data_IF_276152241963
#
_entry.id   IF_276152241963
#
_cell.length_a   1.000
_cell.length_b   1.000
_cell.length_c   1.000
_cell.angle_alpha   90.00
_cell.angle_beta   90.00
_cell.angle_gamma   90.00
#
_symmetry.space_group_name_H-M   'P 1'
#
loop_
_entity.id
_entity.type
_entity.pdbx_description
1 polymer ?
#
# COMPACT_ATOMS: atom_id res chain seq x y z
N UNK A 1 57.91 10.80 27.76
CA UNK A 1 57.46 9.34 26.81
C UNK A 1 56.71 8.91 27.14
N UNK A 2 55.18 9.56 27.01
CA UNK A 2 54.18 8.84 27.75
C UNK A 2 52.76 9.20 26.90
N UNK A 3 53.30 9.51 25.62
CA UNK A 3 51.76 10.25 24.59
C UNK A 3 51.74 9.34 22.92
N UNK A 4 52.88 7.96 23.24
CA UNK A 4 52.68 7.32 21.53
C UNK A 4 51.63 6.14 22.01
N UNK A 5 51.65 5.42 23.25
CA UNK A 5 50.87 4.08 23.15
C UNK A 5 49.39 4.06 22.94
N UNK A 6 48.76 5.49 23.25
CA UNK A 6 47.06 5.65 22.87
C UNK A 6 46.45 5.78 22.14
N UNK A 7 47.69 5.95 20.62
CA UNK A 7 46.83 6.38 19.20
C UNK A 7 46.95 5.02 18.65
N UNK A 8 47.76 4.08 18.81
CA UNK A 8 48.37 2.54 18.51
C UNK A 8 46.79 1.19 18.92
N UNK A 9 46.33 1.78 20.08
CA UNK A 9 45.50 1.11 20.18
C UNK A 9 44.24 1.17 20.15
N UNK A 10 43.71 2.15 19.21
CA UNK A 10 42.69 2.90 18.50
C UNK A 10 42.64 2.24 17.16
N UNK A 11 43.63 2.24 16.59
CA UNK A 11 43.60 1.41 15.37
C UNK A 11 43.29 0.19 15.21
N UNK A 12 43.15 -0.64 16.06
CA UNK A 12 43.46 -2.23 16.13
C UNK A 12 41.89 -2.24 16.56
N UNK A 13 41.28 -1.50 17.07
CA UNK A 13 39.81 -1.97 17.37
C UNK A 13 38.54 -1.72 16.47
N UNK A 14 39.72 -0.41 15.40
CA UNK A 14 38.40 -0.12 14.66
C UNK A 14 38.83 -1.50 13.57
N UNK A 15 39.71 -2.16 13.11
CA UNK A 15 39.88 -3.17 11.69
C UNK A 15 39.06 -4.77 12.05
N UNK A 16 38.32 -5.25 13.45
CA UNK A 16 38.31 -6.07 13.42
C UNK A 16 36.70 -6.43 13.58
N UNK A 17 35.70 -5.61 12.73
CA UNK A 17 34.39 -6.13 12.70
C UNK A 17 34.05 -5.79 11.10
N UNK A 18 34.98 -6.88 10.74
CA UNK A 18 34.07 -6.92 9.02
C UNK A 18 34.43 -8.44 8.84
N UNK A 19 33.64 -9.40 8.98
CA UNK A 19 33.39 -10.47 8.87
C UNK A 19 32.17 -10.94 9.53
N UNK A 20 30.74 -11.29 9.05
CA UNK A 20 30.71 -11.90 7.73
C UNK A 20 30.09 -13.73 7.92
N UNK A 21 28.27 -13.86 7.88
CA UNK A 21 27.97 -14.83 8.21
C UNK A 21 26.57 -14.74 6.96
N UNK A 22 26.75 -15.60 5.71
CA UNK A 22 25.97 -15.74 4.75
C UNK A 22 25.98 -17.00 4.82
N UNK A 23 25.16 -17.72 5.57
CA UNK A 23 24.99 -19.03 5.65
C UNK A 23 24.07 -19.69 3.96
N UNK A 24 24.12 -20.21 3.27
CA UNK A 24 23.85 -21.66 2.43
C UNK A 24 24.17 -22.59 2.70
N UNK A 25 22.88 -23.34 3.20
CA UNK A 25 22.76 -24.50 3.77
C UNK A 25 22.26 -25.65 2.11
N UNK A 26 23.68 -26.21 1.78
CA UNK A 26 22.86 -27.29 0.67
C UNK A 26 23.91 -28.77 1.39
N UNK A 27 22.64 -29.79 1.89
CA UNK A 27 22.85 -30.90 1.88
C UNK A 27 21.75 -31.40 1.96
N UNK A 28 21.12 -32.99 1.29
CA UNK A 28 22.50 -33.71 0.70
C UNK A 28 21.68 -34.98 1.09
N UNK A 29 20.85 -35.65 -0.35
CA UNK A 29 20.79 -36.87 -0.91
C UNK A 29 20.92 -38.40 0.57
N UNK A 30 19.52 -38.78 0.49
CA UNK A 30 19.32 -39.93 1.17
C UNK A 30 18.76 -41.17 0.09
N UNK A 31 19.51 -41.77 -1.08
CA UNK A 31 18.64 -43.25 -1.97
C UNK A 31 17.99 -44.14 -1.30
N UNK A 32 17.78 -44.54 -1.92
CA UNK A 32 16.95 -45.96 -2.43
C UNK A 32 15.98 -45.63 -3.07
N UNK A 33 14.98 -46.98 -4.13
CA UNK A 33 16.35 -48.40 -4.66
C UNK A 33 15.15 -48.50 -6.21
N UNK A 34 15.99 -48.49 -7.06
CA UNK A 34 15.68 -49.87 -8.41
C UNK A 34 14.76 -49.20 -9.29
N UNK A 35 15.78 -49.80 -10.55
CA UNK A 35 15.00 -49.90 -11.30
C UNK A 35 14.59 -49.52 -13.06
N UNK A 36 15.53 -49.41 -13.83
CA UNK A 36 15.35 -49.04 -15.21
C UNK A 36 14.21 -50.03 -16.09
N UNK A 37 13.24 -48.90 -17.00
CA UNK A 37 12.93 -49.11 -18.35
C UNK A 37 13.71 -48.30 -19.11
N UNK A 38 14.47 -48.73 -20.54
CA UNK A 38 14.63 -48.23 -21.59
C UNK A 38 13.13 -47.47 -22.32
N UNK A 39 13.27 -46.39 -23.83
CA UNK A 39 12.53 -46.23 -24.86
C UNK A 39 11.80 -45.19 -24.91
N UNK A 40 11.64 -44.10 -25.07
CA UNK A 40 12.13 -43.52 -26.22
C UNK A 40 12.37 -42.67 -26.73
N UNK A 41 13.31 -42.19 -27.56
CA UNK A 41 12.85 -40.28 -28.78
C UNK A 41 12.73 -39.10 -28.43
N UNK A 42 13.37 -38.45 -28.64
CA UNK A 42 12.82 -36.71 -29.01
C UNK A 42 13.40 -35.73 -27.57
N UNK A 43 13.88 -35.11 -28.21
CA UNK A 43 14.74 -33.53 -28.21
C UNK A 43 13.91 -32.40 -27.51
N UNK A 44 14.48 -31.33 -26.85
CA UNK A 44 12.97 -30.49 -26.50
C UNK A 44 13.20 -28.85 -27.14
N UNK A 45 11.88 -28.70 -26.99
CA UNK A 45 11.89 -27.46 -27.60
C UNK A 45 10.06 -26.75 -27.05
N UNK A 46 9.97 -25.99 -26.28
CA UNK A 46 8.93 -24.75 -26.47
C UNK A 46 9.77 -23.56 -25.14
N UNK A 47 10.31 -22.93 -25.89
CA UNK A 47 10.38 -21.21 -25.03
C UNK A 47 8.62 -21.00 -25.85
N UNK A 48 7.71 -20.24 -24.95
CA UNK A 48 6.55 -19.76 -25.60
C UNK A 48 6.75 -18.63 -25.31
N UNK A 49 7.53 -17.87 -26.78
CA UNK A 49 7.59 -16.80 -27.11
C UNK A 49 6.41 -16.39 -27.62
N UNK A 50 5.74 -15.12 -26.18
CA UNK A 50 4.11 -14.32 -27.31
C UNK A 50 4.58 -13.60 -27.79
N UNK A 51 4.23 -13.77 -29.13
CA UNK A 51 4.52 -12.66 -30.46
C UNK A 51 3.22 -11.82 -30.31
N UNK A 52 2.90 -10.50 -30.69
CA UNK A 52 2.28 -9.45 -30.17
C UNK A 52 0.75 -9.64 -31.61
N UNK A 53 -0.19 -10.19 -31.36
CA UNK A 53 -1.36 -10.02 -32.42
C UNK A 53 -1.45 -8.82 -33.39
N UNK A 54 -1.14 -8.84 -34.03
CA UNK A 54 -1.44 -7.56 -35.20
C UNK A 54 -3.38 -8.12 -35.70
N UNK A 55 -4.29 -7.77 -34.58
CA UNK A 55 -5.65 -7.74 -34.90
C UNK A 55 -6.26 -6.37 -35.23
N UNK A 56 -6.82 -6.71 -36.30
CA UNK A 56 -7.22 -5.40 -37.05
C UNK A 56 -8.54 -4.78 -36.47
N UNK A 57 -9.08 -3.61 -36.27
CA UNK A 57 -10.00 -2.88 -35.38
C UNK A 57 -11.23 -3.05 -35.27
N UNK A 58 -11.61 -3.60 -34.09
CA UNK A 58 -12.60 -3.76 -33.29
C UNK A 58 -13.13 -2.17 -32.76
N UNK A 59 -13.89 -1.44 -32.89
CA UNK A 59 -14.56 -0.16 -32.44
C UNK A 59 -14.67 -0.15 -30.42
N UNK A 60 -13.97 -0.05 -29.98
CA UNK A 60 -14.35 0.31 -28.49
C UNK A 60 -15.67 0.05 -28.07
N UNK A 61 -15.78 -1.25 -27.62
CA UNK A 61 -17.04 -1.32 -26.83
C UNK A 61 -16.81 -0.87 -25.59
N UNK A 62 -17.62 0.14 -24.92
CA UNK A 62 -18.17 0.52 -23.63
C UNK A 62 -17.59 -0.73 -22.75
N UNK A 63 -16.77 -0.68 -21.68
CA UNK A 63 -16.80 -1.94 -20.64
C UNK A 63 -18.21 -2.29 -20.43
N UNK A 64 -18.78 -3.10 -20.17
CA UNK A 64 -19.95 -3.72 -19.96
C UNK A 64 -19.79 -3.94 -18.64
N UNK A 65 -19.65 -2.89 -17.86
CA UNK A 65 -19.66 -2.93 -16.46
C UNK A 65 -20.33 -3.40 -15.30
N UNK A 66 -19.94 -4.75 -15.52
CA UNK A 66 -20.58 -5.75 -14.56
C UNK A 66 -21.30 -5.09 -12.89
N UNK A 67 -22.36 -4.03 -13.27
CA UNK A 67 -22.35 -3.30 -11.62
C UNK A 67 -23.51 -5.04 -11.27
N UNK A 68 -22.93 -4.55 -9.96
CA UNK A 68 -23.86 -5.62 -8.65
C UNK A 68 -25.08 -5.52 -8.80
N UNK A 69 -25.61 -5.96 -8.81
CA UNK A 69 -27.03 -5.30 -8.32
C UNK A 69 -27.24 -5.39 -6.75
N UNK A 70 -28.03 -3.80 -6.47
CA UNK A 70 -27.93 -3.62 -5.19
C UNK A 70 -27.75 -1.84 -5.09
N UNK A 71 -28.32 -1.55 -4.23
CA UNK A 71 -28.39 0.27 -3.59
C UNK A 71 -26.61 0.29 -3.93
N UNK A 72 -26.12 1.71 -4.33
CA UNK A 72 -24.37 1.91 -4.76
C UNK A 72 -24.58 3.44 -4.62
N UNK A 73 -23.36 3.62 -4.07
CA UNK A 73 -22.81 5.36 -4.11
C UNK A 73 -21.41 5.30 -4.47
N UNK A 74 -21.85 6.58 -5.21
CA UNK A 74 -20.55 6.40 -5.87
C UNK A 74 -19.59 7.58 -5.00
N UNK A 75 -18.58 6.75 -5.09
CA UNK A 75 -17.10 7.36 -4.18
C UNK A 75 -16.93 9.16 -5.19
N UNK A 76 -15.99 9.77 -4.21
CA UNK A 76 -15.99 11.06 -4.67
C UNK A 76 -14.75 11.05 -4.71
N UNK A 77 -13.76 11.24 -5.91
CA UNK A 77 -12.58 11.20 -6.46
C UNK A 77 -12.05 13.13 -6.12
N UNK A 78 -10.79 12.87 -5.61
CA UNK A 78 -10.15 14.09 -5.06
C UNK A 78 -9.04 13.81 -5.81
N UNK A 79 -8.40 12.84 -6.32
CA UNK A 79 -6.93 13.15 -6.72
C UNK A 79 -6.95 13.41 -8.17
N UNK A 80 -6.01 13.94 -8.58
CA UNK A 80 -5.86 14.35 -10.09
C UNK A 80 -4.42 13.70 -10.60
N UNK A 81 -4.87 13.07 -11.75
CA UNK A 81 -3.54 12.71 -12.79
C UNK A 81 -4.12 11.14 -13.42
N UNK A 82 -3.28 10.53 -13.97
CA UNK A 82 -3.73 9.24 -14.89
C UNK A 82 -4.53 8.04 -13.92
N UNK A 83 -5.06 7.42 -14.05
CA UNK A 83 -5.55 6.04 -13.24
C UNK A 83 -4.69 5.26 -13.87
N UNK A 84 -3.69 4.44 -12.95
CA UNK A 84 -2.99 3.69 -13.17
C UNK A 84 -3.57 2.02 -12.74
N UNK A 85 -4.21 2.21 -11.85
CA UNK A 85 -4.56 0.96 -11.71
C UNK A 85 -6.30 0.64 -10.90
N UNK A 86 -6.87 -0.31 -11.02
CA UNK A 86 -8.61 -0.11 -10.51
C UNK A 86 -8.58 -1.71 -9.95
N UNK A 87 -9.32 -1.73 -9.07
CA UNK A 87 -9.85 -2.90 -8.26
C UNK A 87 -11.25 -3.60 -9.51
N UNK A 88 -11.24 -4.84 -9.45
CA UNK A 88 -12.46 -5.44 -9.88
C UNK A 88 -13.84 -5.56 -9.08
N UNK A 89 -15.08 -5.08 -9.97
CA UNK A 89 -15.88 -5.20 -9.39
C UNK A 89 -16.93 -6.52 -8.82
N UNK A 90 -17.21 -6.65 -7.58
CA UNK A 90 -17.09 -7.85 -6.39
C UNK A 90 -16.42 -7.81 -5.66
N UNK A 91 -14.88 -6.67 -5.57
CA UNK A 91 -14.00 -6.70 -4.84
C UNK A 91 -14.53 -5.84 -3.43
N UNK A 92 -13.92 -6.86 -2.50
CA UNK A 92 -14.09 -6.44 -1.27
C UNK A 92 -12.39 -5.58 -0.22
N UNK A 93 -12.50 -4.06 -0.29
CA UNK A 93 -11.52 -3.45 0.18
C UNK A 93 -11.81 -3.17 1.49
N UNK A 94 -10.82 -3.50 2.86
CA UNK A 94 -10.75 -3.45 3.88
C UNK A 94 -10.11 -1.84 4.12
N UNK A 95 -9.96 -1.68 5.35
CA UNK A 95 -9.17 -0.13 5.92
C UNK A 95 -7.74 -0.39 5.91
N UNK A 96 -7.19 0.60 5.07
CA UNK A 96 -5.83 0.45 4.86
C UNK A 96 -4.94 -0.11 3.69
N UNK A 97 -6.58 -0.36 2.95
CA UNK A 97 -6.07 -0.84 1.47
C UNK A 97 -6.12 0.03 0.46
N UNK A 98 -5.87 -0.18 -0.75
CA UNK A 98 -6.10 1.07 -1.62
C UNK A 98 -7.33 0.89 -2.52
N UNK A 99 -8.02 1.77 -3.04
CA UNK A 99 -9.40 1.85 -3.92
C UNK A 99 -9.06 2.01 -5.17
N UNK A 100 -8.33 2.59 -5.73
CA UNK A 100 -7.90 2.80 -6.67
C UNK A 100 -5.91 3.31 -6.82
N UNK A 101 -5.60 3.56 -7.53
CA UNK A 101 -4.31 4.18 -7.86
C UNK A 101 -4.53 5.43 -9.21
N UNK A 102 -3.68 6.39 -8.96
CA UNK A 102 -3.32 7.54 -9.43
C UNK A 102 -2.22 7.77 -9.79
N UNK A 103 -1.90 7.81 -11.25
CA UNK A 103 0.00 7.91 -11.09
C UNK A 103 0.86 7.21 -10.55
N UNK A 104 0.34 5.91 -10.06
CA UNK A 104 0.93 4.77 -9.33
C UNK A 104 0.93 5.46 -7.82
N UNK A 105 0.05 6.15 -7.33
CA UNK A 105 -0.37 7.11 -6.19
C UNK A 105 -1.46 6.03 -5.60
N UNK A 106 -1.36 5.26 -4.78
CA UNK A 106 -2.86 4.82 -3.86
C UNK A 106 -3.56 5.81 -3.57
N UNK A 107 -5.11 5.57 -3.64
CA UNK A 107 -5.56 6.41 -2.90
C UNK A 107 -6.17 5.06 -1.79
N UNK A 108 -6.56 5.74 -0.12
CA UNK A 108 -6.06 4.70 0.08
C UNK A 108 -7.64 4.70 1.17
N UNK A 109 -8.52 3.62 1.42
CA UNK A 109 -9.40 3.36 2.38
C UNK A 109 -9.49 3.91 3.77
N UNK A 110 -9.90 4.28 4.66
CA UNK A 110 -9.37 4.89 5.99
C UNK A 110 -11.27 5.26 6.23
N UNK A 111 -11.24 4.50 7.90
CA UNK A 111 -12.21 4.54 8.56
C UNK A 111 -12.64 5.94 9.12
N UNK A 112 -13.14 6.23 9.35
CA UNK A 112 -13.93 7.43 9.54
C UNK A 112 -15.54 8.40 8.97
N UNK A 113 -16.04 8.83 9.51
CA UNK A 113 -17.49 9.43 9.20
C UNK A 113 -17.31 10.68 8.27
N UNK A 114 -16.09 11.77 8.93
CA UNK A 114 -15.89 12.92 8.05
C UNK A 114 -15.19 13.06 6.81
N UNK A 115 -15.50 13.14 6.05
CA UNK A 115 -14.74 13.26 4.32
C UNK A 115 -13.44 13.94 5.22
N UNK A 116 -12.40 13.89 3.58
CA UNK A 116 -11.49 14.47 3.59
C UNK A 116 -12.06 15.58 2.87
N UNK A 117 -11.46 17.11 3.58
CA UNK A 117 -11.90 17.91 2.96
C UNK A 117 -10.67 19.25 2.97
N UNK A 118 -9.75 19.11 3.35
CA UNK A 118 -8.44 19.72 3.58
C UNK A 118 -7.08 19.09 3.87
N UNK A 119 -6.12 19.34 3.38
CA UNK A 119 -4.50 18.61 3.70
C UNK A 119 -4.31 18.45 4.94
N UNK A 120 -3.72 17.57 5.59
CA UNK A 120 -3.65 17.45 7.16
C UNK A 120 -1.77 17.30 7.17
N UNK A 121 -1.17 18.10 8.10
CA UNK A 121 0.57 18.59 7.40
C UNK A 121 0.55 18.98 9.08
N UNK A 122 1.67 18.75 9.16
CA UNK A 122 2.23 19.39 10.77
C UNK A 122 2.03 20.49 11.30
N UNK A 123 1.54 21.42 12.34
CA UNK A 123 0.89 22.68 12.36
C UNK A 123 0.16 22.75 11.44
N UNK A 124 -1.36 22.20 10.88
CA UNK A 124 -2.68 22.91 10.81
C UNK A 124 -3.39 23.10 12.05
N UNK A 125 -4.18 23.67 11.54
CA UNK A 125 -5.49 23.96 12.59
C UNK A 125 -5.84 22.72 13.14
N UNK A 126 -6.11 22.74 14.20
CA UNK A 126 -6.94 21.38 14.74
C UNK A 126 -7.92 21.26 14.40
N UNK A 127 -8.33 19.62 14.86
CA UNK A 127 -10.43 19.32 13.70
C UNK A 127 -10.51 18.05 14.11
N UNK A 128 -11.68 17.53 14.04
CA UNK A 128 -11.96 16.25 14.71
C UNK A 128 -11.19 15.47 12.95
N UNK A 129 -10.83 15.92 11.93
CA UNK A 129 -10.56 15.09 11.29
C UNK A 129 -8.89 14.81 11.13
N UNK A 130 -8.46 15.61 12.13
CA UNK A 130 -6.58 15.05 12.80
C UNK A 130 -7.17 13.77 13.67
N UNK A 131 -7.90 13.90 14.22
CA UNK A 131 -8.49 13.24 15.24
C UNK A 131 -8.53 11.25 14.64
N UNK A 132 -9.42 11.83 13.57
CA UNK A 132 -9.65 10.46 12.32
C UNK A 132 -8.88 9.80 11.91
N UNK A 133 -7.20 10.65 11.49
CA UNK A 133 -6.35 9.76 10.55
C UNK A 133 -5.70 9.73 11.87
N UNK A 134 -5.20 10.11 13.22
CA UNK A 134 -4.42 9.89 14.09
C UNK A 134 -4.95 8.51 14.41
N UNK A 135 -6.44 8.37 14.78
CA UNK A 135 -7.12 6.78 15.25
C UNK A 135 -6.81 5.88 13.50
N UNK A 136 -6.55 6.25 12.82
CA UNK A 136 -6.43 5.33 11.53
C UNK A 136 -4.58 4.57 11.62
N UNK A 137 -4.21 6.02 11.77
CA UNK A 137 -2.67 5.32 11.86
C UNK A 137 -1.94 4.45 13.27
N UNK A 138 -3.05 4.47 14.32
CA UNK A 138 -2.71 3.80 15.44
C UNK A 138 -3.73 2.40 15.12
N UNK A 139 -5.02 2.24 14.68
CA UNK A 139 -5.69 1.14 14.37
C UNK A 139 -4.62 0.29 13.19
N UNK A 140 -3.72 0.87 12.23
CA UNK A 140 -3.12 0.63 11.13
C UNK A 140 -1.40 0.09 11.51
N UNK A 141 -1.51 0.59 13.00
CA UNK A 141 -0.38 -0.11 13.73
C UNK A 141 0.94 1.00 13.50
N UNK A 142 0.82 1.96 12.96
CA UNK A 142 2.43 2.64 12.68
C UNK A 142 2.69 3.55 13.50
N UNK A 143 1.65 3.66 14.66
CA UNK A 143 1.63 3.76 16.38
C UNK A 143 1.08 3.52 17.43
N UNK A 144 1.99 3.49 18.66
CA UNK A 144 1.01 3.02 19.80
C UNK A 144 0.07 3.84 20.17
N UNK A 145 -1.37 3.80 20.70
CA UNK A 145 -1.88 4.34 21.17
C UNK A 145 -1.59 5.02 23.02
N UNK A 146 -1.37 6.14 23.41
CA UNK A 146 -0.94 6.20 24.88
C UNK A 146 -2.23 5.65 25.80
N UNK A 147 -3.66 5.57 25.22
CA UNK A 147 -4.59 5.36 25.89
C UNK A 147 -4.53 3.52 26.24
N UNK A 148 -4.17 3.33 25.14
CA UNK A 148 -3.99 1.41 25.07
C UNK A 148 -2.61 1.35 26.05
N UNK A 149 -1.71 2.08 26.42
CA UNK A 149 -0.30 1.41 26.89
C UNK A 149 0.07 2.37 27.60
N UNK A 150 -0.80 2.80 28.26
CA UNK A 150 -0.39 4.01 29.59
C UNK A 150 0.91 4.80 29.34
N UNK A 151 1.69 4.84 28.10
CA UNK A 151 3.19 5.53 28.07
C UNK A 151 2.82 6.66 27.49
N UNK A 152 3.10 8.42 28.18
CA UNK A 152 3.13 9.72 27.65
C UNK A 152 3.66 9.81 26.70
N UNK A 153 4.81 8.72 25.60
CA UNK A 153 5.71 8.84 24.51
C UNK A 153 5.07 8.34 23.65
N UNK A 154 3.50 7.83 24.09
CA UNK A 154 3.12 7.53 22.56
C UNK A 154 1.96 7.84 22.30
N UNK A 155 1.17 8.07 20.64
CA UNK A 155 0.71 8.70 20.38
C UNK A 155 -1.16 9.20 21.20
N UNK A 156 -1.56 10.05 22.03
CA UNK A 156 -2.66 10.62 22.19
C UNK A 156 -3.56 10.50 20.80
N UNK A 157 -4.38 9.98 20.84
CA UNK A 157 -5.63 10.32 19.29
C UNK A 157 -6.17 11.92 20.26
N UNK A 158 -6.12 12.95 19.36
CA UNK A 158 -6.42 14.14 19.75
C UNK A 158 -6.84 14.93 18.49
N UNK A 159 -7.19 16.14 18.39
CA UNK A 159 -7.15 16.94 17.23
C UNK A 159 -6.11 17.83 16.66
N UNK A 160 -4.83 17.38 17.17
CA UNK A 160 -3.76 18.23 17.02
C UNK A 160 -2.17 17.64 16.50
N UNK A 161 -2.10 17.83 15.02
CA UNK A 161 -0.36 17.02 14.42
C UNK A 161 0.45 17.56 15.44
N UNK A 162 0.71 16.52 15.68
CA UNK A 162 2.52 16.55 16.39
C UNK A 162 3.55 16.39 15.95
N UNK A 163 5.10 16.12 15.79
CA UNK A 163 5.83 15.81 15.26
C UNK A 163 6.03 14.44 15.29
N UNK A 164 5.14 13.69 16.69
CA UNK A 164 5.07 12.26 16.36
C UNK A 164 3.73 11.86 15.74
N UNK A 165 2.48 12.93 15.45
CA UNK A 165 1.91 12.28 14.49
C UNK A 165 2.60 12.28 12.81
N UNK A 166 3.02 13.24 12.72
CA UNK A 166 4.09 13.92 11.46
C UNK A 166 4.60 12.71 11.29
N UNK A 167 5.60 11.45 12.31
CA UNK A 167 6.36 10.89 11.71
C UNK A 167 5.92 9.62 11.63
N UNK A 168 4.79 9.53 12.18
CA UNK A 168 3.37 8.37 11.77
C UNK A 168 3.43 8.06 10.20
N UNK A 169 3.07 9.57 9.90
CA UNK A 169 2.12 9.85 8.85
C UNK A 169 3.28 9.11 7.40
N UNK A 170 4.97 9.97 7.66
CA UNK A 170 5.95 9.30 7.09
C UNK A 170 6.04 7.87 6.79
N UNK A 171 6.00 6.95 7.99
CA UNK A 171 6.12 5.94 8.34
C UNK A 171 5.04 5.09 7.53
N UNK A 172 3.66 5.65 7.52
CA UNK A 172 2.46 5.02 6.40
C UNK A 172 3.19 5.27 5.22
N UNK A 173 3.60 6.22 4.93
CA UNK A 173 3.63 6.64 3.63
C UNK A 173 4.91 5.75 3.33
N UNK A 174 6.28 5.54 3.89
CA UNK A 174 7.11 4.67 3.23
C UNK A 174 6.62 3.25 3.45
N UNK A 175 5.34 2.94 3.63
CA UNK A 175 5.00 1.47 3.80
C UNK A 175 4.40 1.41 2.56
N UNK A 176 3.74 2.21 2.08
CA UNK A 176 3.13 2.22 0.85
C UNK A 176 4.33 2.59 -0.57
N UNK A 177 5.35 2.65 -0.42
CA UNK A 177 6.19 2.80 -1.30
C UNK A 177 6.38 4.54 -2.01
N UNK A 178 5.63 5.46 -1.36
CA UNK A 178 5.89 6.93 -0.93
C UNK A 178 6.74 7.53 -0.57
N UNK A 179 6.53 8.90 -1.17
CA UNK A 179 7.87 9.74 -0.89
C UNK A 179 7.02 10.45 0.79
N UNK A 180 7.73 9.58 1.71
CA UNK A 180 7.39 10.69 2.80
C UNK A 180 7.35 11.70 3.23
N UNK A 181 6.44 12.58 2.83
CA UNK A 181 6.65 13.94 2.97
C UNK A 181 5.97 14.02 4.33
N UNK A 182 5.34 13.81 5.12
CA UNK A 182 4.21 13.75 6.74
C UNK A 182 3.02 14.34 6.08
N UNK A 183 2.79 14.57 4.97
CA UNK A 183 1.76 15.25 4.27
C UNK A 183 0.52 14.43 4.15
N UNK A 184 -0.81 14.93 4.43
CA UNK A 184 -1.85 13.50 3.74
C UNK A 184 -2.49 14.36 3.12
N UNK A 185 -2.75 14.76 1.83
CA UNK A 185 -3.43 14.99 0.87
C UNK A 185 -4.74 14.90 0.94
N UNK A 186 -5.76 15.86 0.22
CA UNK A 186 -7.48 15.42 0.37
C UNK A 186 -7.01 14.28 -0.55
N UNK A 187 -6.12 14.12 -1.99
CA UNK A 187 -6.26 12.81 -3.15
C UNK A 187 -6.12 11.73 -2.53
N UNK A 188 -4.82 11.46 -1.07
CA UNK A 188 -4.60 10.15 -0.86
C UNK A 188 -5.20 9.07 -0.37
N UNK A 189 -5.98 9.54 0.44
CA UNK A 189 -7.11 9.06 1.70
C UNK A 189 -8.89 9.64 1.12
N UNK A 190 -9.49 8.43 0.94
CA UNK A 190 -10.97 8.26 0.82
C UNK A 190 -11.43 8.03 2.53
N UNK A 191 -12.07 8.57 3.02
CA UNK A 191 -12.76 8.26 4.94
C UNK A 191 -14.17 7.57 4.15
N UNK A 192 -14.22 6.56 5.19
CA UNK A 192 -15.34 5.51 4.76
C UNK A 192 -15.74 5.24 6.11
N UNK A 193 -17.14 5.19 6.93
CA UNK A 193 -17.50 4.47 7.85
C UNK A 193 -17.47 2.99 8.13
N UNK A 194 -17.54 2.81 7.04
CA UNK A 194 -17.29 0.95 6.96
C UNK A 194 -16.53 0.84 5.46
N UNK A 195 -15.67 -0.65 5.88
CA UNK A 195 -15.21 -1.14 4.57
C UNK A 195 -16.22 -1.66 3.32
N UNK A 196 -15.74 -1.58 1.87
CA UNK A 196 -16.50 -1.24 1.12
C UNK A 196 -16.37 -2.49 -0.16
N UNK A 197 -17.28 -3.03 -0.77
CA UNK A 197 -17.44 -3.66 -1.54
C UNK A 197 -17.70 -2.91 -3.22
N UNK A 198 -16.49 -3.20 -4.07
CA UNK A 198 -16.64 -2.30 -5.64
C UNK A 198 -17.91 -3.34 -6.23
N UNK A 199 -18.91 -1.99 -6.23
CA UNK A 199 -19.93 -2.35 -7.20
C UNK A 199 -19.64 -1.98 -8.75
N UNK A 200 -19.03 -0.91 -8.98
CA UNK A 200 -18.59 -0.71 -10.66
C UNK A 200 -17.89 0.41 -10.80
N UNK A 201 -17.16 0.44 -11.60
CA UNK A 201 -16.33 1.19 -11.89
C UNK A 201 -16.76 2.08 -13.32
N UNK A 202 -16.28 3.87 -13.09
CA UNK A 202 -16.68 4.83 -13.88
C UNK A 202 -15.80 5.57 -14.83
N UNK A 203 -14.46 4.90 -14.35
CA UNK A 203 -12.83 5.34 -15.34
C UNK A 203 -12.84 3.59 -15.95
N UNK A 204 -11.71 4.12 -16.79
CA UNK A 204 -10.62 3.18 -17.33
C UNK A 204 -8.88 3.14 -17.16
N UNK A 205 -8.15 2.03 -17.29
CA UNK A 205 -6.79 2.42 -16.77
C UNK A 205 -6.71 3.63 -18.24
N UNK A 206 -5.75 4.18 -17.89
CA UNK A 206 -5.07 5.68 -18.71
C UNK A 206 -6.08 6.58 -18.72
N UNK A 207 -7.58 6.50 -18.09
CA UNK A 207 -7.97 7.90 -17.85
C UNK A 207 -7.70 8.54 -17.62
N UNK A 208 -7.43 9.76 -17.38
CA UNK A 208 -6.99 11.55 -16.66
C UNK A 208 -8.36 11.51 -16.11
N UNK A 209 -8.10 11.75 -14.71
CA UNK A 209 -9.01 12.50 -13.61
C UNK A 209 -8.25 13.87 -12.95
N UNK A 210 -9.60 14.50 -12.82
CA UNK A 210 -9.23 15.24 -11.88
C UNK A 210 -9.88 15.83 -10.67
N UNK A 211 -11.76 15.30 -10.79
CA UNK A 211 -12.69 15.10 -9.76
C UNK A 211 -13.76 14.37 -10.08
N UNK A 212 -14.76 14.24 -9.51
CA UNK A 212 -15.98 13.04 -9.56
C UNK A 212 -15.72 11.58 -8.68
N UNK A 213 -16.04 10.65 -9.66
CA UNK A 213 -15.68 9.65 -9.55
C UNK A 213 -15.22 8.59 -10.24
N UNK A 214 -14.38 7.57 -9.84
CA UNK A 214 -13.99 6.67 -9.80
C UNK A 214 -14.26 5.06 -10.29
N UNK A 215 -14.87 4.90 -8.87
CA UNK A 215 -15.78 3.66 -8.69
C UNK A 215 -17.35 4.06 -7.48
N UNK A 216 -18.10 3.46 -7.79
CA UNK A 216 -19.37 3.15 -6.43
C UNK A 216 -18.81 1.96 -5.50
N UNK A 217 -19.60 2.06 -4.69
CA UNK A 217 -19.45 0.81 -3.67
C UNK A 217 -20.70 0.70 -3.16
N UNK A 218 -21.49 -0.58 -3.30
CA UNK A 218 -22.60 -1.41 -2.22
C UNK A 218 -22.93 -0.71 -1.29
N UNK A 219 -24.19 0.26 -0.64
CA UNK A 219 -24.62 0.13 0.55
C UNK A 219 -24.85 -1.08 1.34
N UNK A 220 -24.92 -1.33 2.12
CA UNK A 220 -25.06 -2.60 3.15
C UNK A 220 -24.39 -3.81 2.23
N UNK A 221 -23.65 -3.91 2.17
CA UNK A 221 -22.88 -5.44 1.51
C UNK A 221 -23.19 -6.60 2.33
N UNK A 222 -23.78 -7.71 2.22
CA UNK A 222 -24.03 -8.81 2.52
C UNK A 222 -22.51 -9.15 3.16
N UNK A 223 -22.80 -9.76 4.55
CA UNK A 223 -21.73 -10.33 4.99
C UNK A 223 -21.22 -11.51 4.68
#
# INVERSE_FOLDING_TARGET
MRLQMRKTLTIILVLLLSIGCVVVIVIGISGTSKTSKSLEIATPISSRVITPSTGSGQASQPAEQAALEGPSQRLVNAAAGTITWLPKPGDRIEFGTALYAVDHKPVILMEGSLPMYRDIAYKVSDGPDVAQLERNLVNLGYVADEAATGNSSDLTVDYHVTPLTESSIRSWQLSLGLTSTGVVKQGDVVFRPEAVQVSELHVAIGQVVEAGSVLSVLLNPQE
#
